data_IF_584158089712
#
_entry.id   IF_584158089712
#
_cell.length_a   1.000
_cell.length_b   1.000
_cell.length_c   1.000
_cell.angle_alpha   90.00
_cell.angle_beta   90.00
_cell.angle_gamma   90.00
#
_symmetry.space_group_name_H-M   'P 1'
#
loop_
_entity.id
_entity.type
_entity.pdbx_description
1 polymer ?
#
# COMPACT_ATOMS: atom_id res chain seq x y z
N UNK A 1 -27.58 7.95 -0.89
CA UNK A 1 -28.06 8.35 0.77
C UNK A 1 -27.61 6.87 1.72
N UNK A 2 -28.31 6.19 1.62
CA UNK A 2 -27.28 4.82 2.25
C UNK A 2 -25.96 4.63 1.62
N UNK A 3 -25.67 4.80 1.33
CA UNK A 3 -24.08 4.77 0.58
C UNK A 3 -23.14 5.41 1.34
N UNK A 4 -23.59 6.96 1.44
CA UNK A 4 -22.90 7.83 2.41
C UNK A 4 -23.10 7.52 4.05
N UNK A 5 -24.42 6.95 4.42
CA UNK A 5 -25.06 7.14 5.60
C UNK A 5 -23.36 5.80 6.28
N UNK A 6 -23.08 4.76 5.32
CA UNK A 6 -22.85 3.72 5.41
C UNK A 6 -20.98 4.04 5.50
N UNK A 7 -20.71 5.13 4.75
CA UNK A 7 -18.94 5.59 4.92
C UNK A 7 -19.21 6.37 5.65
N UNK A 8 -20.03 7.15 6.52
CA UNK A 8 -19.98 7.96 7.67
C UNK A 8 -20.09 7.22 8.78
N UNK A 9 -20.47 6.10 9.17
CA UNK A 9 -20.68 5.33 9.91
C UNK A 9 -19.49 4.88 10.30
N UNK A 10 -18.99 4.05 9.15
CA UNK A 10 -17.38 3.27 9.39
C UNK A 10 -16.26 4.06 9.66
N UNK A 11 -16.14 5.31 9.00
CA UNK A 11 -15.26 6.79 9.46
C UNK A 11 -15.76 6.85 10.77
N UNK A 12 -16.78 6.95 11.58
CA UNK A 12 -17.09 6.89 12.77
C UNK A 12 -16.55 6.36 13.53
N UNK A 13 -16.65 5.09 13.12
CA UNK A 13 -16.26 3.57 13.85
C UNK A 13 -14.57 3.52 13.98
N UNK A 14 -14.10 3.64 13.08
CA UNK A 14 -12.35 3.93 12.37
C UNK A 14 -11.72 4.54 13.74
N UNK A 15 -12.23 6.42 13.57
CA UNK A 15 -11.94 7.65 14.25
C UNK A 15 -12.57 6.61 15.85
N UNK A 16 -13.25 6.22 16.51
CA UNK A 16 -13.59 5.95 17.74
C UNK A 16 -12.43 5.19 18.12
N UNK A 17 -12.55 3.83 17.48
CA UNK A 17 -11.14 2.83 17.36
C UNK A 17 -9.67 3.59 17.89
N UNK A 18 -9.76 4.25 16.89
CA UNK A 18 -8.51 5.46 17.15
C UNK A 18 -7.96 6.37 18.39
N UNK A 19 -9.29 6.56 18.37
CA UNK A 19 -9.03 7.37 20.46
C UNK A 19 -8.98 6.27 20.94
N UNK A 20 -9.82 5.24 20.90
CA UNK A 20 -9.48 4.27 21.98
C UNK A 20 -8.62 3.76 22.02
N UNK A 21 -7.49 3.14 21.08
CA UNK A 21 -6.34 3.23 20.91
C UNK A 21 -5.37 4.67 21.82
N UNK A 22 -5.41 5.07 21.56
CA UNK A 22 -4.40 6.58 21.94
C UNK A 22 -4.07 6.61 22.94
N UNK A 23 -5.59 5.88 24.13
CA UNK A 23 -5.74 6.19 25.83
C UNK A 23 -4.94 4.87 25.74
N UNK A 24 -4.45 3.78 24.97
CA UNK A 24 -3.68 2.47 25.40
C UNK A 24 -2.60 2.62 25.24
N UNK A 25 -1.89 3.85 23.91
CA UNK A 25 -0.50 3.80 23.75
C UNK A 25 0.29 4.66 25.08
N UNK A 26 1.01 3.78 25.39
CA UNK A 26 2.09 4.19 26.22
C UNK A 26 3.11 5.34 26.68
N UNK A 27 3.13 5.53 25.01
CA UNK A 27 4.47 6.60 24.70
C UNK A 27 3.48 8.14 24.13
N UNK A 28 3.72 8.87 25.12
CA UNK A 28 2.99 10.33 24.40
C UNK A 28 3.06 11.10 22.91
N UNK A 29 4.61 10.64 22.97
CA UNK A 29 5.19 11.04 21.46
C UNK A 29 4.08 10.05 20.39
N UNK A 30 4.21 8.84 20.17
CA UNK A 30 3.44 7.94 19.50
C UNK A 30 2.07 8.47 19.81
N UNK A 31 1.52 8.46 20.95
CA UNK A 31 0.13 9.23 20.86
C UNK A 31 -0.11 10.52 19.99
N UNK A 32 0.50 11.04 20.30
CA UNK A 32 0.42 12.44 19.60
C UNK A 32 0.62 12.58 18.19
N UNK A 33 0.98 11.43 17.32
CA UNK A 33 1.82 11.22 16.38
C UNK A 33 0.18 10.41 15.78
N UNK A 34 -0.57 9.41 16.85
CA UNK A 34 -1.74 8.87 16.15
C UNK A 34 -2.71 9.91 16.08
N UNK A 35 -2.82 10.47 16.82
CA UNK A 35 -3.75 11.53 16.95
C UNK A 35 -3.68 12.68 15.78
N UNK A 36 -2.64 13.27 15.43
CA UNK A 36 -2.36 13.90 14.34
C UNK A 36 -2.44 13.26 12.52
N UNK A 37 -2.48 11.94 12.67
CA UNK A 37 -2.66 11.13 11.66
C UNK A 37 -4.16 10.87 11.44
N UNK A 38 -4.50 10.96 12.67
CA UNK A 38 -5.94 10.56 12.57
C UNK A 38 -7.21 11.74 12.18
N UNK A 39 -6.55 13.01 12.73
CA UNK A 39 -6.82 14.42 12.69
C UNK A 39 -7.84 14.12 10.98
N UNK A 40 -7.39 14.29 10.01
CA UNK A 40 -7.74 14.07 8.39
C UNK A 40 -9.26 13.46 8.58
N UNK A 41 -9.18 12.19 9.22
CA UNK A 41 -10.98 11.61 9.47
C UNK A 41 -12.10 12.81 9.80
N UNK A 42 -11.49 13.73 10.46
CA UNK A 42 -13.03 14.21 11.32
C UNK A 42 -12.84 15.34 10.25
N UNK A 43 -11.77 15.90 10.04
CA UNK A 43 -11.68 17.28 9.20
C UNK A 43 -12.64 16.68 7.49
N UNK A 44 -13.31 17.47 7.38
CA UNK A 44 -14.05 17.92 5.95
C UNK A 44 -13.37 18.41 5.17
N UNK A 45 -12.58 17.78 4.24
CA UNK A 45 -11.86 18.12 3.66
C UNK A 45 -11.99 18.22 1.89
N UNK A 46 -11.88 19.46 1.24
CA UNK A 46 -12.34 19.86 0.00
C UNK A 46 -13.42 20.22 -0.62
N UNK A 47 -13.20 20.98 -1.74
CA UNK A 47 -14.73 21.43 -2.08
C UNK A 47 -15.67 20.29 -3.02
N UNK A 48 -14.96 19.10 -3.48
CA UNK A 48 -15.40 17.99 -3.97
C UNK A 48 -15.64 16.92 -3.79
N UNK A 49 -16.01 15.91 -3.93
CA UNK A 49 -16.27 14.37 -3.70
C UNK A 49 -14.69 13.74 -3.81
N UNK A 50 -14.37 14.06 -4.91
CA UNK A 50 -13.20 13.30 -5.34
C UNK A 50 -11.77 13.40 -4.94
N UNK A 51 -12.00 14.56 -4.26
CA UNK A 51 -10.66 15.08 -3.39
C UNK A 51 -10.90 14.53 -1.98
N UNK A 52 -11.85 14.54 -1.87
CA UNK A 52 -12.44 13.88 -0.34
C UNK A 52 -11.81 12.58 -0.24
N UNK A 53 -12.25 11.91 -1.20
CA UNK A 53 -11.90 9.66 -1.33
C UNK A 53 -10.40 9.92 -1.46
N UNK A 54 -9.64 10.95 -2.24
CA UNK A 54 -7.95 10.92 -2.21
C UNK A 54 -7.43 11.00 -0.58
N UNK A 55 -8.12 12.15 -0.42
CA UNK A 55 -7.11 12.14 1.06
C UNK A 55 -7.83 11.20 2.19
N UNK A 56 -8.94 10.78 1.95
CA UNK A 56 -9.36 9.45 3.02
C UNK A 56 -8.31 8.41 2.53
N UNK A 57 -8.34 8.12 1.52
CA UNK A 57 -7.58 7.10 1.04
C UNK A 57 -6.00 6.93 1.76
N UNK A 58 -5.50 8.42 1.41
CA UNK A 58 -3.64 8.57 2.20
C UNK A 58 -3.99 8.45 3.49
N UNK A 59 -5.23 9.49 3.97
CA UNK A 59 -5.03 8.98 5.53
C UNK A 59 -5.21 7.89 6.14
N UNK A 60 -6.51 6.82 5.56
CA UNK A 60 -6.09 5.33 5.78
C UNK A 60 -4.76 4.25 5.93
N UNK A 61 -4.22 5.00 4.38
CA UNK A 61 -2.77 4.13 4.26
C UNK A 61 -1.74 4.90 5.04
N UNK A 62 -1.64 5.79 5.69
CA UNK A 62 -0.90 6.31 7.00
C UNK A 62 -0.66 5.78 8.02
N UNK A 63 -2.43 5.75 8.25
CA UNK A 63 -3.16 4.82 9.65
C UNK A 63 -2.06 3.40 9.37
N UNK A 64 -3.10 2.91 8.56
CA UNK A 64 -2.21 1.17 8.55
C UNK A 64 -0.75 1.10 8.72
N UNK A 65 -0.24 2.10 8.47
CA UNK A 65 1.59 2.15 8.30
C UNK A 65 1.97 2.22 9.59
N UNK A 66 1.34 2.89 10.39
CA UNK A 66 1.60 3.86 11.62
C UNK A 66 0.96 2.80 12.78
N UNK A 67 -0.32 1.61 12.76
CA UNK A 67 -0.50 0.43 13.16
C UNK A 67 0.56 0.07 13.24
N UNK A 68 1.22 -0.52 12.24
CA UNK A 68 2.21 -1.38 12.29
C UNK A 68 3.11 -1.51 12.89
N UNK A 69 3.39 0.25 12.93
CA UNK A 69 5.11 0.56 13.69
C UNK A 69 4.33 0.25 15.13
N UNK A 70 3.34 0.46 15.52
CA UNK A 70 2.85 0.23 17.17
C UNK A 70 2.53 -1.34 17.65
N UNK A 71 2.29 -1.90 16.43
CA UNK A 71 2.61 -3.55 16.74
C UNK A 71 4.03 -3.90 16.56
N UNK A 72 5.15 -3.45 16.02
CA UNK A 72 6.94 -3.66 16.19
C UNK A 72 6.95 -3.05 17.32
N UNK A 73 6.82 -1.88 17.74
CA UNK A 73 7.50 -1.33 19.10
C UNK A 73 6.85 -2.46 20.21
N UNK A 74 5.39 -2.15 20.38
CA UNK A 74 4.73 -2.99 21.71
C UNK A 74 4.51 -1.65 22.20
N UNK A 75 3.67 -0.96 21.43
CA UNK A 75 3.52 0.45 22.37
C UNK A 75 1.93 0.45 22.97
N UNK A 76 1.36 -0.36 22.29
CA UNK A 76 0.05 -0.50 23.10
C UNK A 76 -0.49 -2.16 23.18
N UNK A 77 -1.42 -2.30 23.46
CA UNK A 77 -2.35 -3.57 23.52
C UNK A 77 -2.35 -4.28 22.32
N UNK A 78 -1.98 -5.78 22.07
CA UNK A 78 -2.37 -6.01 20.52
C UNK A 78 -3.86 -6.12 20.73
N UNK A 79 -4.78 -6.70 21.31
CA UNK A 79 -6.09 -6.38 20.95
C UNK A 79 -6.95 -4.88 20.79
N UNK A 80 -6.43 -4.26 21.12
CA UNK A 80 -6.80 -2.78 20.66
C UNK A 80 -6.04 -2.36 19.72
N UNK A 81 -5.07 -3.16 18.99
CA UNK A 81 -4.12 -2.62 17.89
C UNK A 81 -5.04 -3.34 16.42
N UNK A 82 -5.02 -4.66 16.73
CA UNK A 82 -6.00 -5.41 15.87
C UNK A 82 -7.86 -4.90 15.67
N UNK A 83 -8.38 -4.74 16.09
CA UNK A 83 -9.57 -4.10 16.51
C UNK A 83 -9.09 -2.54 15.59
N UNK A 84 -8.63 -2.10 15.92
CA UNK A 84 -8.66 -0.53 15.26
C UNK A 84 -7.89 -0.77 13.86
N UNK A 85 -6.99 -1.70 13.82
CA UNK A 85 -6.29 -2.42 11.87
C UNK A 85 -8.24 -2.30 11.29
N UNK A 86 -8.71 -3.22 12.03
CA UNK A 86 -9.84 -3.63 11.18
C UNK A 86 -11.03 -2.88 11.00
N UNK A 87 -11.30 -1.99 12.27
CA UNK A 87 -12.33 -0.84 11.79
C UNK A 87 -11.76 -0.26 10.43
N UNK A 88 -9.90 0.26 10.30
CA UNK A 88 -9.48 1.26 9.57
C UNK A 88 -9.85 0.49 8.25
N UNK A 89 -9.07 -1.12 8.34
CA UNK A 89 -9.53 -1.98 6.80
C UNK A 89 -10.65 -1.86 6.49
N UNK A 90 -11.36 -1.97 6.78
CA UNK A 90 -13.38 -1.71 6.64
C UNK A 90 -13.35 -0.16 5.79
N UNK A 91 -12.98 0.47 5.99
CA UNK A 91 -13.18 2.12 6.05
C UNK A 91 -12.07 1.84 4.50
N UNK A 92 -10.81 1.55 4.39
CA UNK A 92 -10.71 1.15 3.28
C UNK A 92 -11.43 0.56 1.96
N UNK A 93 -12.09 -0.93 2.48
CA UNK A 93 -12.45 -1.06 1.63
C UNK A 93 -13.44 -0.71 0.64
N UNK A 94 -14.55 0.23 1.62
CA UNK A 94 -15.54 1.32 0.78
C UNK A 94 -15.44 2.42 0.32
N UNK A 95 -13.65 2.90 0.26
CA UNK A 95 -13.15 3.74 -0.52
C UNK A 95 -12.77 3.18 -1.95
N UNK A 96 -12.14 2.00 -1.72
CA UNK A 96 -12.13 1.34 -2.91
C UNK A 96 -13.34 0.95 -3.55
N UNK A 97 -14.31 0.82 -2.89
CA UNK A 97 -16.07 -0.06 -3.38
C UNK A 97 -16.49 1.42 -4.52
N UNK A 98 -16.07 2.82 -3.72
CA UNK A 98 -16.90 4.22 -4.13
C UNK A 98 -15.64 4.24 -5.49
N UNK A 99 -14.61 4.22 -5.55
CA UNK A 99 -14.03 4.51 -6.97
C UNK A 99 -14.59 3.27 -7.71
N UNK A 100 -14.52 2.52 -7.44
CA UNK A 100 -15.27 1.43 -8.54
C UNK A 100 -16.72 1.36 -8.91
N UNK A 101 -17.48 2.34 -8.29
CA UNK A 101 -18.92 2.71 -8.49
C UNK A 101 -19.06 3.94 -9.26
N UNK A 102 -17.85 4.95 -8.63
CA UNK A 102 -17.62 6.19 -9.64
C UNK A 102 -17.97 6.42 -10.48
N UNK A 103 -17.09 5.17 -11.28
CA UNK A 103 -16.62 4.72 -12.83
C UNK A 103 -17.42 3.38 -12.93
N UNK A 104 -18.68 3.71 -13.37
CA UNK A 104 -19.15 2.30 -13.79
C UNK A 104 -18.96 2.25 -15.19
N UNK A 105 -17.76 0.84 -14.93
CA UNK A 105 -18.00 0.21 -15.93
C UNK A 105 -18.85 -0.27 -16.84
N UNK A 106 -19.67 0.37 -18.04
CA UNK A 106 -20.29 -0.23 -18.38
C UNK A 106 -19.46 -1.40 -18.79
N UNK A 107 -20.80 -2.36 -18.75
CA UNK A 107 -20.33 -4.26 -19.16
C UNK A 107 -21.58 -3.47 -20.79
N UNK A 108 -20.54 -3.40 -21.39
CA UNK A 108 -20.79 -3.89 -23.08
C UNK A 108 -19.49 -4.47 -23.44
N UNK A 109 -20.46 -5.70 -24.01
CA UNK A 109 -20.16 -6.80 -24.88
C UNK A 109 -18.49 -6.55 -25.24
N UNK A 110 -17.82 -7.28 -25.47
CA UNK A 110 -16.44 -6.77 -26.33
C UNK A 110 -16.48 -6.62 -27.61
N UNK A 111 -16.47 -4.99 -28.07
CA UNK A 111 -16.07 -4.61 -29.42
C UNK A 111 -14.91 -3.56 -28.70
N UNK A 112 -13.23 -4.26 -29.77
CA UNK A 112 -12.36 -3.73 -29.65
C UNK A 112 -12.04 -2.25 -30.37
N UNK A 113 -11.73 -1.15 -29.06
CA UNK A 113 -11.16 -0.26 -29.30
C UNK A 113 -10.14 0.26 -28.19
N UNK A 114 -9.23 0.06 -28.85
CA UNK A 114 -7.77 1.15 -28.07
C UNK A 114 -7.65 1.68 -26.62
N UNK A 115 -7.59 1.58 -25.50
CA UNK A 115 -7.26 2.07 -24.22
C UNK A 115 -5.45 2.28 -24.33
N UNK A 116 -4.65 3.11 -24.63
CA UNK A 116 -3.56 3.05 -24.12
C UNK A 116 -3.72 2.54 -22.99
N UNK A 117 -3.02 1.81 -22.48
CA UNK A 117 -3.12 1.25 -20.99
C UNK A 117 -2.03 1.51 -20.40
N UNK A 118 -1.97 1.76 -19.26
CA UNK A 118 -1.58 2.10 -18.24
C UNK A 118 -0.95 0.19 -17.42
N UNK A 119 -1.22 -0.55 -18.02
CA UNK A 119 -1.24 -1.95 -17.70
C UNK A 119 0.15 -2.48 -18.46
N UNK A 120 0.47 -1.69 -19.20
CA UNK A 120 1.94 -1.71 -19.87
C UNK A 120 3.32 -1.92 -18.92
N UNK A 121 3.37 -0.77 -17.75
CA UNK A 121 4.18 -0.35 -17.15
C UNK A 121 4.94 -1.63 -16.29
N UNK A 122 3.65 -2.13 -15.85
CA UNK A 122 3.64 -3.40 -14.65
C UNK A 122 4.54 -4.68 -15.17
N UNK A 123 4.12 -5.17 -17.03
CA UNK A 123 5.40 -5.95 -17.66
C UNK A 123 6.31 -5.71 -18.36
N UNK A 124 6.51 -4.35 -18.03
CA UNK A 124 7.56 -3.49 -19.03
C UNK A 124 8.95 -3.97 -17.61
N UNK A 125 8.40 -3.53 -16.13
CA UNK A 125 9.27 -3.49 -15.20
C UNK A 125 9.55 -4.73 -14.83
N UNK A 126 8.71 -5.91 -14.81
CA UNK A 126 8.39 -7.29 -14.40
C UNK A 126 9.84 -8.00 -15.57
N UNK A 127 9.97 -7.36 -17.08
CA UNK A 127 10.98 -7.65 -17.87
C UNK A 127 12.17 -7.31 -17.98
N UNK A 128 12.39 -5.75 -17.87
CA UNK A 128 13.28 -5.04 -17.71
C UNK A 128 13.92 -5.63 -16.54
N UNK A 129 13.27 -6.23 -15.48
CA UNK A 129 14.21 -6.92 -14.02
C UNK A 129 14.43 -8.24 -14.49
N UNK A 130 13.92 -9.06 -15.42
CA UNK A 130 14.08 -10.36 -16.01
C UNK A 130 15.03 -10.20 -17.11
N UNK A 131 15.68 -8.90 -18.00
CA UNK A 131 16.57 -8.92 -18.63
C UNK A 131 17.96 -8.73 -18.23
N UNK A 132 18.27 -7.33 -17.18
CA UNK A 132 18.68 -7.53 -16.31
C UNK A 132 19.63 -8.64 -15.67
N UNK A 133 18.48 -9.28 -15.20
CA UNK A 133 19.29 -10.45 -14.34
C UNK A 133 19.36 -11.93 -15.79
N UNK A 134 19.28 -11.92 -16.79
CA UNK A 134 19.80 -12.57 -18.09
C UNK A 134 21.36 -12.10 -18.24
N UNK A 135 20.94 -11.43 -18.82
CA UNK A 135 21.95 -10.26 -19.37
C UNK A 135 23.49 -10.42 -18.28
N UNK A 136 23.38 -10.63 -17.20
CA UNK A 136 24.13 -10.22 -15.76
C UNK A 136 24.60 -11.98 -15.17
N UNK A 137 25.42 -12.38 -15.41
CA UNK A 137 25.32 -13.78 -14.83
C UNK A 137 25.73 -13.59 -13.18
N UNK A 138 24.26 -13.53 -12.66
CA UNK A 138 24.36 -13.23 -11.54
C UNK A 138 24.16 -11.64 -11.12
N UNK A 139 23.00 -10.96 -10.96
CA UNK A 139 22.99 -9.57 -10.67
C UNK A 139 22.18 -9.42 -9.16
N UNK A 140 23.01 -8.81 -8.81
CA UNK A 140 22.75 -7.95 -7.08
C UNK A 140 21.45 -6.78 -7.10
N UNK A 141 20.96 -6.50 -6.21
CA UNK A 141 19.62 -5.58 -6.02
C UNK A 141 20.58 -4.01 -5.74
N UNK A 142 22.02 -3.91 -5.45
CA UNK A 142 22.66 -2.26 -6.11
C UNK A 142 22.71 -2.29 -7.49
N UNK A 143 22.62 -3.31 -8.18
CA UNK A 143 22.76 -3.26 -9.86
C UNK A 143 21.41 -2.62 -10.72
N UNK A 144 20.76 -3.43 -9.74
CA UNK A 144 19.02 -3.43 -10.43
C UNK A 144 18.46 -1.64 -10.09
N UNK A 145 19.09 -1.49 -8.50
CA UNK A 145 18.38 -0.34 -7.85
C UNK A 145 19.55 1.36 -8.64
N UNK A 146 20.90 0.97 -9.18
CA UNK A 146 21.79 1.78 -9.51
C UNK A 146 20.88 1.68 -11.51
N UNK A 147 20.62 1.01 -12.54
CA UNK A 147 19.87 0.89 -13.68
C UNK A 147 18.89 1.83 -13.51
N UNK A 148 17.78 0.74 -12.58
CA UNK A 148 16.30 1.64 -12.33
C UNK A 148 16.01 2.63 -11.89
N UNK A 149 16.94 3.02 -10.48
CA UNK A 149 16.55 3.77 -9.58
C UNK A 149 16.45 5.30 -9.76
N UNK A 150 16.41 5.60 -11.36
CA UNK A 150 16.20 6.96 -11.77
C UNK A 150 15.11 6.97 -12.15
N UNK A 151 14.02 5.56 -12.59
CA UNK A 151 12.96 5.59 -12.70
C UNK A 151 11.48 5.19 -12.05
N UNK A 152 12.29 4.10 -10.30
CA UNK A 152 11.47 3.74 -9.89
C UNK A 152 12.22 3.47 -8.61
N UNK A 153 11.36 4.11 -7.05
CA UNK A 153 11.54 4.00 -6.07
C UNK A 153 12.01 2.45 -5.40
N UNK A 154 13.42 2.36 -4.69
CA UNK A 154 13.86 1.14 -3.96
C UNK A 154 12.89 0.33 -3.86
N UNK A 155 11.65 0.60 -2.72
CA UNK A 155 10.41 -0.13 -2.81
C UNK A 155 9.97 -0.71 -3.73
N UNK A 156 9.69 0.10 -4.54
CA UNK A 156 8.89 -0.24 -5.89
C UNK A 156 9.90 -1.37 -6.65
N UNK A 157 11.10 -1.47 -6.96
CA UNK A 157 12.60 -2.55 -7.12
C UNK A 157 11.85 -3.75 -6.03
N UNK A 158 12.31 -3.48 -4.58
CA UNK A 158 11.92 -4.58 -4.10
C UNK A 158 10.74 -5.53 -3.97
N UNK A 159 9.36 -4.63 -4.21
CA UNK A 159 8.39 -5.43 -4.63
C UNK A 159 8.39 -5.79 -5.90
N UNK A 160 8.53 -5.59 -6.71
CA UNK A 160 8.56 -6.71 -7.97
C UNK A 160 9.91 -7.61 -8.46
N UNK A 161 10.78 -7.63 -7.57
CA UNK A 161 11.84 -8.72 -7.70
C UNK A 161 11.60 -9.38 -6.25
N UNK A 162 10.85 -9.07 -4.98
CA UNK A 162 10.22 -10.56 -4.45
C UNK A 162 9.01 -11.19 -5.14
N UNK A 163 7.64 -10.25 -6.06
CA UNK A 163 7.01 -10.91 -6.97
C UNK A 163 7.53 -11.71 -8.28
N UNK A 164 8.83 -11.46 -8.49
CA UNK A 164 9.41 -12.60 -9.80
C UNK A 164 10.32 -13.48 -8.87
N UNK A 165 10.79 -13.74 -7.76
CA UNK A 165 10.89 -14.52 -6.67
C UNK A 165 9.61 -15.71 -6.57
N UNK A 166 8.67 -14.90 -6.07
CA UNK A 166 7.22 -16.09 -5.67
C UNK A 166 6.94 -16.61 -6.98
N UNK A 167 6.94 -16.10 -8.25
CA UNK A 167 6.72 -16.79 -9.61
C UNK A 167 7.58 -17.56 -9.75
N UNK A 168 8.85 -18.02 -9.51
CA UNK A 168 9.83 -18.22 -9.79
C UNK A 168 10.81 -18.02 -10.85
N UNK A 169 10.09 -16.75 -11.34
CA UNK A 169 11.18 -16.32 -13.06
C UNK A 169 12.26 -15.93 -12.02
N UNK A 170 12.75 -15.44 -11.50
CA UNK A 170 14.18 -15.33 -10.74
C UNK A 170 14.43 -16.11 -9.70
N UNK A 171 15.40 -17.04 -9.35
CA UNK A 171 16.24 -17.58 -8.56
C UNK A 171 17.35 -16.53 -7.62
N UNK A 172 16.98 -16.32 -6.21
CA UNK A 172 18.12 -15.94 -5.07
C UNK A 172 19.50 -17.05 -4.94
N UNK A 173 20.35 -16.59 -5.39
CA UNK A 173 21.96 -17.26 -4.78
C UNK A 173 22.06 -16.97 -3.55
N UNK A 174 22.49 -17.43 -2.78
CA UNK A 174 23.59 -16.65 -1.57
C UNK A 174 24.83 -16.92 -1.83
N UNK A 175 25.55 -16.14 -2.27
CA UNK A 175 26.98 -15.96 -1.98
C UNK A 175 27.31 -16.76 -0.99
N UNK A 176 28.83 -16.81 -0.69
CA UNK A 176 29.88 -17.39 0.47
C UNK A 176 29.65 -15.80 1.22
N UNK A 177 29.50 -14.86 0.73
CA UNK A 177 29.38 -13.59 1.56
C UNK A 177 28.03 -13.25 1.59
N UNK A 178 27.27 -13.66 2.58
CA UNK A 178 26.10 -13.41 2.99
C UNK A 178 25.55 -11.63 3.00
N UNK A 179 26.01 -11.03 2.58
CA UNK A 179 25.69 -9.48 2.75
C UNK A 179 24.39 -9.45 1.66
N UNK A 180 25.16 -9.85 0.34
CA UNK A 180 24.68 -9.58 -1.22
C UNK A 180 23.81 -10.98 -1.97
N UNK A 181 22.63 -11.15 -1.69
CA UNK A 181 21.68 -11.53 -2.81
C UNK A 181 22.29 -11.55 -4.45
N UNK A 182 22.54 -12.14 -4.43
CA UNK A 182 22.49 -12.56 -6.19
C UNK A 182 20.95 -13.42 -6.98
N UNK A 183 21.00 -12.86 -7.42
CA UNK A 183 19.20 -12.95 -8.46
C UNK A 183 19.93 -13.55 -9.76
N UNK A 184 19.37 -14.89 -10.40
CA UNK A 184 20.08 -15.53 -11.51
C UNK A 184 18.52 -15.88 -12.16
N UNK A 185 18.47 -16.06 -13.32
CA UNK A 185 17.23 -16.63 -14.31
C UNK A 185 16.86 -18.36 -14.27
N UNK A 186 16.08 -18.87 -14.05
CA UNK A 186 16.20 -20.00 -14.51
C UNK A 186 15.88 -20.65 -16.25
#
# INVERSE_FOLDING_TARGET
MQEDLDLAKITLDAFHSIVYLSFLVKDSGLRERLIARAKPLLDRPGRSEFERVKMLEQTVACLLDYLELLVYLKSAPLGGLLETQKQVLKLKLIIVSKEKNAHPKKVSKPEEVQIETEKGNDQILDEKIIELVKTRDGCNFKDISGELGGEYSKRTLIRYINKLLARGLIKKKLGLDTRFPSYTVE
#
